data_IF_065576695637
#
_entry.id   IF_065576695637
#
_cell.length_a   1.000
_cell.length_b   1.000
_cell.length_c   1.000
_cell.angle_alpha   90.00
_cell.angle_beta   90.00
_cell.angle_gamma   90.00
#
_symmetry.space_group_name_H-M   'P 1'
#
loop_
_entity.id
_entity.type
_entity.pdbx_description
1 polymer ?
#
# COMPACT_ATOMS: atom_id res chain seq x y z
N UNK A 1 -16.56 4.23 0.71
CA UNK A 1 -15.01 4.13 0.19
C UNK A 1 -14.53 3.33 0.63
N UNK A 2 -13.62 3.38 -0.30
CA UNK A 2 -12.47 2.43 -0.21
C UNK A 2 -11.27 2.70 -0.92
N UNK A 3 -10.18 2.63 -0.02
CA UNK A 3 -8.73 3.03 -0.40
C UNK A 3 -7.66 1.89 -0.58
N UNK A 4 -6.60 1.53 -1.52
CA UNK A 4 -5.70 0.92 -1.09
C UNK A 4 -4.48 1.96 -1.11
N UNK A 5 -3.80 2.09 0.07
CA UNK A 5 -2.62 2.86 0.11
C UNK A 5 -1.14 1.87 0.40
N UNK A 6 -0.35 2.53 -0.60
CA UNK A 6 0.92 1.66 -0.68
C UNK A 6 1.59 2.41 -0.20
N UNK A 7 2.18 1.61 0.76
CA UNK A 7 3.81 2.15 2.09
C UNK A 7 5.08 2.08 1.54
N UNK A 8 6.04 2.94 0.66
CA UNK A 8 7.36 2.27 0.23
C UNK A 8 8.65 3.01 1.12
N UNK A 9 9.63 2.02 1.23
CA UNK A 9 10.45 2.17 1.94
C UNK A 9 11.41 3.64 1.82
N UNK A 10 11.08 4.59 2.46
CA UNK A 10 12.07 5.90 2.33
C UNK A 10 12.22 6.66 3.24
N UNK A 11 13.08 7.58 3.87
CA UNK A 11 12.96 8.15 5.21
C UNK A 11 11.38 9.39 5.41
N UNK A 12 10.59 9.76 4.11
CA UNK A 12 10.15 10.59 4.37
C UNK A 12 8.35 9.18 4.54
N UNK A 13 8.86 7.95 5.30
CA UNK A 13 7.55 7.43 5.56
C UNK A 13 6.97 7.73 6.82
N UNK A 14 7.38 8.87 7.81
CA UNK A 14 6.81 9.60 8.33
C UNK A 14 5.76 10.36 8.17
N UNK A 15 5.71 11.00 6.76
CA UNK A 15 4.47 11.85 6.21
C UNK A 15 3.69 10.49 5.90
N UNK A 16 3.27 9.35 6.06
CA UNK A 16 2.67 8.25 5.13
C UNK A 16 1.29 8.24 7.06
N UNK A 17 2.18 8.10 8.07
CA UNK A 17 1.26 8.04 8.84
C UNK A 17 0.44 9.60 9.21
N UNK A 18 0.67 10.42 8.90
CA UNK A 18 -0.15 12.01 8.83
C UNK A 18 -0.77 11.91 7.91
N UNK A 19 -0.69 11.59 6.52
CA UNK A 19 -1.80 11.24 5.72
C UNK A 19 -2.82 10.46 5.76
N UNK A 20 -2.62 9.13 6.62
CA UNK A 20 -3.19 8.42 7.12
C UNK A 20 -4.50 8.84 7.98
N UNK A 21 -3.80 9.35 8.99
CA UNK A 21 -4.53 9.88 9.74
C UNK A 21 -5.85 10.50 9.72
N UNK A 22 -5.37 11.55 8.66
CA UNK A 22 -6.36 12.24 8.08
C UNK A 22 -7.35 11.86 7.18
N UNK A 23 -7.12 10.83 6.63
CA UNK A 23 -8.07 9.79 5.74
C UNK A 23 -8.82 9.20 7.12
N UNK A 24 -8.38 8.46 7.86
CA UNK A 24 -9.15 8.36 9.54
C UNK A 24 -10.25 8.97 9.91
N UNK A 25 -9.57 9.89 9.69
CA UNK A 25 -10.71 11.29 10.46
C UNK A 25 -11.81 10.89 9.45
N UNK A 26 -11.79 11.14 8.16
CA UNK A 26 -12.74 10.94 6.84
C UNK A 26 -13.69 9.99 7.06
N UNK A 27 -13.41 8.60 7.78
CA UNK A 27 -14.35 7.45 8.11
C UNK A 27 -14.10 6.71 6.49
N UNK A 28 -12.47 6.59 6.15
CA UNK A 28 -12.52 6.24 4.88
C UNK A 28 -12.06 4.49 4.80
N UNK A 29 -12.31 3.33 4.33
CA UNK A 29 -11.87 2.25 4.74
C UNK A 29 -10.70 2.39 3.77
N UNK A 30 -9.60 1.43 4.44
CA UNK A 30 -7.75 1.52 3.78
C UNK A 30 -7.60 0.29 4.47
N UNK A 31 -7.39 -0.67 2.87
CA UNK A 31 -6.19 -1.30 2.91
C UNK A 31 -4.79 -0.94 2.92
N UNK A 32 -3.89 -1.44 3.38
CA UNK A 32 -2.59 -1.24 2.84
C UNK A 32 -1.71 -2.25 2.76
N UNK A 33 -0.74 -1.76 1.80
CA UNK A 33 -0.16 -2.59 1.13
C UNK A 33 1.75 -2.01 1.23
N UNK A 34 2.24 -2.88 2.22
CA UNK A 34 3.68 -2.70 2.72
C UNK A 34 4.88 -2.75 2.18
N UNK A 35 5.85 -2.36 1.76
CA UNK A 35 6.78 -3.11 0.63
C UNK A 35 7.57 -3.83 1.77
N UNK A 36 8.89 -4.56 0.93
CA UNK A 36 9.86 -5.07 2.10
C UNK A 36 10.26 -4.54 3.13
N UNK A 37 11.19 -3.48 2.30
CA UNK A 37 11.82 -2.11 2.99
C UNK A 37 10.83 -1.20 3.94
N UNK A 38 9.54 -0.97 3.84
CA UNK A 38 8.78 -0.41 4.56
C UNK A 38 8.54 -1.02 6.04
N UNK A 39 8.49 -2.54 5.98
CA UNK A 39 8.13 -3.45 6.76
C UNK A 39 9.30 -3.23 7.78
N UNK A 40 10.11 -2.61 7.81
CA UNK A 40 11.55 -2.37 8.68
C UNK A 40 11.26 -1.38 9.16
N UNK A 41 10.58 -0.46 8.58
CA UNK A 41 10.58 1.11 9.15
C UNK A 41 9.68 1.34 9.63
N UNK A 42 8.22 1.07 9.72
CA UNK A 42 6.97 1.17 10.17
C UNK A 42 6.72 0.76 11.30
N UNK A 43 5.94 1.55 12.33
CA UNK A 43 5.16 0.77 13.41
C UNK A 43 3.98 0.14 12.99
N UNK A 44 3.96 -1.47 12.68
CA UNK A 44 2.84 -2.01 12.23
C UNK A 44 1.51 -1.81 13.30
N UNK A 45 1.90 -2.24 14.62
CA UNK A 45 0.97 -1.64 15.66
C UNK A 45 -0.05 -0.37 15.44
N UNK A 46 0.71 0.65 14.83
CA UNK A 46 0.35 2.07 14.74
C UNK A 46 -0.53 2.09 13.64
N UNK A 47 -0.19 1.42 12.82
CA UNK A 47 -1.00 1.27 11.34
C UNK A 47 -2.04 0.59 11.46
N UNK A 48 -2.33 -0.17 11.97
CA UNK A 48 -3.86 -1.07 12.48
C UNK A 48 -4.74 -0.21 13.55
N UNK A 49 -4.17 0.63 14.44
CA UNK A 49 -5.04 1.53 15.19
C UNK A 49 -5.87 2.59 14.06
N UNK A 50 -5.25 2.76 12.74
CA UNK A 50 -5.68 4.28 12.49
C UNK A 50 -6.10 3.50 10.76
N UNK A 51 -6.39 2.39 10.20
CA UNK A 51 -6.74 1.76 9.31
C UNK A 51 -7.98 0.69 9.49
N UNK A 52 -9.02 0.91 8.98
CA UNK A 52 -9.90 0.54 9.09
C UNK A 52 -10.21 -1.28 8.34
N UNK A 53 -9.04 -1.15 7.00
CA UNK A 53 -9.09 -2.67 6.35
C UNK A 53 -7.80 -3.14 6.56
N UNK A 54 -6.95 -4.02 6.07
CA UNK A 54 -6.03 -4.65 6.45
C UNK A 54 -4.31 -4.95 5.89
N UNK A 55 -3.96 -5.17 6.71
CA UNK A 55 -2.25 -4.82 6.02
C UNK A 55 -1.87 -5.73 5.15
N UNK A 56 -1.51 -5.79 4.01
CA UNK A 56 -1.07 -6.75 3.13
C UNK A 56 0.49 -6.22 3.30
N UNK A 57 1.55 -7.79 2.66
CA UNK A 57 2.77 -7.45 2.51
C UNK A 57 3.34 -7.84 1.13
N UNK A 58 4.13 -7.21 0.82
CA UNK A 58 4.79 -7.52 -0.96
C UNK A 58 4.66 -9.17 -0.58
N UNK A 59 4.83 -9.90 -0.38
CA UNK A 59 5.33 -11.91 -0.30
C UNK A 59 3.46 -12.29 -0.58
N UNK A 60 2.65 -10.82 -0.43
CA UNK A 60 1.31 -12.05 0.63
C UNK A 60 0.93 -12.99 -0.79
N UNK A 61 0.89 -12.25 -2.11
CA UNK A 61 0.41 -12.90 -3.27
C UNK A 61 1.35 -14.23 -3.70
N UNK A 62 2.03 -14.42 -2.99
CA UNK A 62 2.74 -16.13 -3.25
C UNK A 62 1.83 -17.53 -2.99
N UNK A 63 1.21 -16.68 -1.56
CA UNK A 63 -0.12 -17.82 -1.14
C UNK A 63 -1.40 -17.75 -1.91
N UNK A 64 -1.52 -16.14 -2.55
CA UNK A 64 -2.80 -15.62 -3.16
C UNK A 64 -2.65 -15.19 -4.56
N UNK A 65 -3.08 -15.94 -5.45
CA UNK A 65 -2.23 -14.91 -7.17
C UNK A 65 -3.14 -14.64 -7.59
N UNK A 66 -4.79 -14.38 -7.26
CA UNK A 66 -5.55 -13.18 -7.08
C UNK A 66 -5.64 -12.22 -6.09
N UNK A 67 -4.92 -12.20 -4.96
CA UNK A 67 -4.85 -11.36 -4.70
C UNK A 67 -5.10 -9.48 -4.89
N UNK A 68 -3.99 -9.30 -5.83
CA UNK A 68 -4.05 -7.81 -6.78
C UNK A 68 -5.27 -7.67 -6.82
N UNK A 69 -5.83 -8.68 -7.28
CA UNK A 69 -7.05 -8.22 -8.48
C UNK A 69 -8.13 -7.87 -7.61
N UNK A 70 -8.31 -8.58 -5.99
CA UNK A 70 -9.28 -8.14 -5.22
C UNK A 70 -9.43 -7.38 -4.48
N UNK A 71 -7.86 -6.40 -4.61
CA UNK A 71 -7.15 -5.13 -3.82
C UNK A 71 -7.89 -4.39 -4.67
N UNK A 72 -7.76 -4.37 -5.65
CA UNK A 72 -8.16 -3.14 -6.98
C UNK A 72 -9.23 -2.98 -7.22
N UNK A 73 -10.27 -4.11 -7.41
CA UNK A 73 -11.52 -4.30 -7.68
C UNK A 73 -12.62 -2.98 -7.11
N UNK A 74 -12.68 -3.68 -5.92
CA UNK A 74 -13.44 -2.45 -5.34
C UNK A 74 -12.75 -0.97 -4.86
N UNK A 75 -11.60 -0.68 -5.54
CA UNK A 75 -11.34 0.79 -4.66
C UNK A 75 -11.33 1.20 -5.67
N UNK A 76 -11.78 2.74 -5.02
CA UNK A 76 -11.68 3.97 -5.92
C UNK A 76 -10.32 4.77 -5.98
N UNK A 77 -9.35 4.48 -5.39
CA UNK A 77 -8.19 5.48 -5.37
C UNK A 77 -6.91 4.48 -4.64
N UNK A 78 -5.61 4.82 -5.61
CA UNK A 78 -5.01 4.20 -4.76
C UNK A 78 -3.94 5.05 -4.78
N UNK A 79 -3.07 4.83 -3.37
CA UNK A 79 -2.09 6.63 -3.39
C UNK A 79 -0.97 5.43 -2.51
N UNK A 80 0.01 6.23 -2.84
CA UNK A 80 1.27 5.42 -2.76
C UNK A 80 2.38 6.69 -2.24
N UNK A 81 2.71 6.02 -0.60
CA UNK A 81 3.19 6.95 -0.11
C UNK A 81 4.25 6.93 0.96
N UNK A 82 5.09 7.02 1.23
CA UNK A 82 6.35 7.59 -0.29
C UNK A 82 6.26 6.81 -1.30
N UNK A 83 6.62 7.55 -2.45
CA UNK A 83 6.49 6.95 -3.44
C UNK A 83 8.46 7.28 -3.82
N UNK A 84 9.07 5.35 -3.56
CA UNK A 84 10.16 5.31 -3.90
C UNK A 84 10.88 5.77 -5.18
N UNK A 85 12.08 6.18 -6.27
CA UNK A 85 11.94 5.76 -7.19
C UNK A 85 12.30 4.18 -7.75
N UNK A 86 12.34 3.44 -6.78
CA UNK A 86 11.92 2.13 -7.47
C UNK A 86 10.92 1.83 -7.58
N UNK A 87 10.11 1.94 -6.76
CA UNK A 87 8.04 1.66 -7.08
C UNK A 87 7.85 3.06 -8.40
N UNK A 88 8.24 3.61 -8.22
CA UNK A 88 8.34 4.27 -9.38
C UNK A 88 8.51 4.16 -11.28
N UNK A 89 9.98 3.49 -11.04
CA UNK A 89 10.75 3.34 -12.14
C UNK A 89 9.94 1.32 -12.23
N UNK A 90 9.52 1.01 -11.29
CA UNK A 90 8.80 -0.61 -12.24
C UNK A 90 7.16 -0.25 -12.51
N UNK A 91 6.27 0.61 -12.06
CA UNK A 91 5.54 1.15 -12.85
C UNK A 91 5.44 2.05 -14.17
N UNK A 92 6.32 2.89 -14.18
CA UNK A 92 6.67 3.37 -15.51
C UNK A 92 7.46 2.24 -16.16
N UNK A 93 8.15 1.26 -16.19
CA UNK A 93 8.41 0.37 -16.74
C UNK A 93 7.60 -1.00 -17.46
N UNK A 94 6.40 -0.98 -16.66
CA UNK A 94 5.45 -2.54 -16.66
C UNK A 94 6.09 -3.31 -15.68
N UNK A 95 6.83 -3.43 -14.79
CA UNK A 95 7.25 -3.78 -14.03
C UNK A 95 6.14 -4.95 -12.38
N UNK A 96 5.98 -6.04 -12.56
CA UNK A 96 4.84 -6.35 -11.80
C UNK A 96 5.76 -7.48 -10.92
N UNK A 97 6.41 -7.39 -10.45
CA UNK A 97 7.63 -8.28 -9.60
C UNK A 97 6.64 -8.47 -7.97
N UNK A 98 6.20 -7.78 -7.45
CA UNK A 98 5.64 -7.93 -6.23
C UNK A 98 4.31 -7.62 -5.73
N UNK A 99 3.42 -7.71 -4.57
CA UNK A 99 1.79 -7.54 -4.69
C UNK A 99 2.12 -5.32 -4.52
N UNK A 100 2.52 -4.97 -4.63
CA UNK A 100 2.63 -3.47 -5.02
C UNK A 100 2.62 -3.02 -6.28
N UNK A 101 3.80 -3.77 -6.84
CA UNK A 101 3.73 -3.11 -8.37
C UNK A 101 2.51 -3.88 -9.36
N UNK A 102 2.44 -5.46 -9.11
CA UNK A 102 1.13 -5.96 -9.46
C UNK A 102 -0.14 -5.35 -9.24
N UNK A 103 -0.18 -4.79 -8.26
CA UNK A 103 -1.54 -3.50 -7.87
C UNK A 103 -2.03 -2.78 -8.59
N UNK A 104 -0.71 -1.84 -8.81
CA UNK A 104 -0.45 -0.61 -9.61
C UNK A 104 -0.86 -0.90 -11.29
N UNK A 105 0.09 -2.11 -11.27
CA UNK A 105 -0.12 -1.97 -12.87
C UNK A 105 -1.99 -2.84 -13.18
N UNK A 106 -2.36 -3.44 -12.30
CA UNK A 106 -3.91 -3.77 -12.47
C UNK A 106 -5.11 -3.14 -11.99
N UNK A 107 -4.34 -1.65 -11.81
CA UNK A 107 -5.41 -0.80 -11.38
C UNK A 107 -5.97 -0.61 -12.98
#
# INVERSE_FOLDING_TARGET
MRLLFIISGSIAISKSLIVLQKIFEKNIIVDCIITNKAKKMVNLKLIKKIIKGKIYFNSSEKNNKMLHIRLTRNVELIIVCPATANIIAKYANGYADDLASTSLIAS
#
